data_IF_925251840099
#
_entry.id   IF_925251840099
#
_cell.length_a   1.000
_cell.length_b   1.000
_cell.length_c   1.000
_cell.angle_alpha   90.00
_cell.angle_beta   90.00
_cell.angle_gamma   90.00
#
_symmetry.space_group_name_H-M   'P 1'
#
loop_
_entity.id
_entity.type
_entity.pdbx_description
1 polymer ?
#
# COMPACT_ATOMS: atom_id res chain seq x y z
N UNK A 1 33.30 11.19 -20.72
CA UNK A 1 32.53 10.45 -19.94
C UNK A 1 31.63 11.18 -19.04
N UNK A 2 30.16 11.23 -19.53
CA UNK A 2 29.72 11.85 -18.73
C UNK A 2 28.55 11.01 -17.67
N UNK A 3 28.40 11.03 -16.95
CA UNK A 3 27.69 10.33 -15.47
C UNK A 3 26.34 11.06 -15.14
N UNK A 4 25.02 10.39 -15.94
CA UNK A 4 24.03 10.87 -15.63
C UNK A 4 23.51 10.28 -13.95
N UNK A 5 23.11 11.50 -13.02
CA UNK A 5 22.58 10.79 -11.87
C UNK A 5 21.47 11.04 -11.96
N UNK A 6 20.21 10.12 -12.12
CA UNK A 6 19.00 10.55 -11.98
C UNK A 6 18.60 10.47 -10.66
N UNK A 7 17.59 11.56 -10.47
CA UNK A 7 16.87 11.79 -8.87
C UNK A 7 16.30 11.34 -8.93
N UNK A 8 15.25 10.50 -7.78
CA UNK A 8 14.82 10.03 -7.47
C UNK A 8 13.84 10.42 -6.44
N UNK A 9 12.30 11.45 -6.78
CA UNK A 9 11.55 11.69 -6.09
C UNK A 9 10.93 10.92 -4.92
N UNK A 10 10.35 11.33 -4.02
CA UNK A 10 9.30 10.40 -3.23
C UNK A 10 8.24 11.16 -3.25
N UNK A 11 7.08 9.99 -4.21
CA UNK A 11 5.94 9.94 -4.15
C UNK A 11 5.24 9.58 -3.10
N UNK A 12 4.91 10.64 -1.75
CA UNK A 12 3.65 9.69 -1.00
C UNK A 12 3.34 8.30 -1.30
N UNK A 13 3.21 7.03 -1.52
CA UNK A 13 2.84 5.98 -1.99
C UNK A 13 1.69 5.75 -0.24
N UNK A 14 0.50 6.19 -0.76
CA UNK A 14 -0.71 5.81 -0.04
C UNK A 14 -1.28 4.21 -1.03
N UNK A 15 -0.86 3.13 0.21
CA UNK A 15 -0.78 1.57 -0.69
C UNK A 15 -0.49 1.79 -1.76
N UNK A 16 0.62 2.10 -2.56
CA UNK A 16 0.86 1.14 -4.06
C UNK A 16 0.41 -0.55 -4.19
N UNK A 17 -0.98 -1.02 -3.67
CA UNK A 17 -1.17 -2.32 -3.70
C UNK A 17 -1.86 -2.24 -5.14
N UNK A 18 -0.98 -2.94 -6.08
CA UNK A 18 -1.43 -3.43 -7.85
C UNK A 18 -2.74 -3.15 -7.61
N UNK A 19 -3.40 -2.85 -8.87
CA UNK A 19 -4.41 -2.88 -8.82
C UNK A 19 -5.10 -3.84 -9.16
N UNK A 20 -6.09 -4.36 -8.12
CA UNK A 20 -6.51 -5.65 -7.88
C UNK A 20 -6.10 -6.58 -6.69
N UNK A 21 -5.32 -6.40 -5.89
CA UNK A 21 -4.87 -6.50 -4.78
C UNK A 21 -6.22 -6.42 -4.24
N UNK A 22 -7.33 -6.91 -3.57
CA UNK A 22 -8.32 -6.66 -2.75
C UNK A 22 -8.24 -7.89 -1.63
N UNK A 23 -8.38 -8.10 -0.51
CA UNK A 23 -8.33 -8.83 0.89
C UNK A 23 -9.11 -9.83 0.06
N UNK A 24 -10.29 -9.81 -0.67
CA UNK A 24 -10.93 -11.01 -1.20
C UNK A 24 -10.42 -11.90 -2.23
N UNK A 25 -9.10 -11.14 -2.56
CA UNK A 25 -9.04 -11.82 -3.61
C UNK A 25 -7.38 -12.98 -3.24
N UNK A 26 -7.16 -12.78 -1.31
CA UNK A 26 -6.72 -13.59 -0.94
C UNK A 26 -7.31 -14.46 0.35
N UNK A 27 -8.11 -14.07 0.25
CA UNK A 27 -9.16 -15.06 1.34
C UNK A 27 -9.94 -15.89 0.51
N UNK A 28 -9.37 -16.84 -0.18
CA UNK A 28 -10.36 -17.63 -0.34
C UNK A 28 -10.84 -19.30 0.23
N UNK A 29 -10.65 -18.92 1.64
CA UNK A 29 -11.25 -19.96 2.79
C UNK A 29 -12.87 -20.01 2.52
N UNK A 30 -13.68 -18.88 2.11
CA UNK A 30 -15.14 -19.03 2.35
C UNK A 30 -15.50 -20.09 0.65
N UNK A 31 -14.69 -19.57 -0.62
CA UNK A 31 -15.13 -20.28 -1.44
C UNK A 31 -14.70 -21.68 -1.79
N UNK A 32 -13.52 -22.10 -0.92
CA UNK A 32 -12.83 -23.11 -0.64
C UNK A 32 -14.28 -24.31 0.27
N UNK A 33 -14.62 -23.56 0.99
CA UNK A 33 -15.60 -23.84 2.16
C UNK A 33 -16.75 -24.49 1.72
N UNK A 34 -17.38 -23.24 0.83
CA UNK A 34 -18.53 -23.35 -0.11
C UNK A 34 -18.38 -24.40 -1.06
N UNK A 35 -17.39 -25.15 -1.79
CA UNK A 35 -16.98 -25.79 -2.72
C UNK A 35 -17.15 -27.53 -1.92
N UNK A 36 -16.21 -27.27 -1.13
CA UNK A 36 -16.51 -28.54 -0.14
C UNK A 36 -17.56 -28.68 0.68
N UNK A 37 -18.66 -28.03 0.90
CA UNK A 37 -19.95 -28.18 1.59
C UNK A 37 -20.88 -28.91 0.59
N UNK A 38 -20.42 -28.60 -0.93
CA UNK A 38 -21.51 -28.66 -2.06
C UNK A 38 -20.47 -30.37 -2.17
N UNK A 39 -19.31 -30.66 -2.18
CA UNK A 39 -18.73 -31.66 -2.00
C UNK A 39 -19.29 -33.46 -1.67
N UNK A 40 -19.99 -33.09 -0.31
CA UNK A 40 -20.20 -33.70 0.80
C UNK A 40 -20.94 -35.06 0.15
N UNK A 41 -19.74 -36.49 0.49
CA UNK A 41 -20.50 -37.63 -0.06
C UNK A 41 -21.99 -38.20 -0.10
N UNK A 42 -22.01 -38.74 -1.43
CA UNK A 42 -23.12 -39.56 -0.79
C UNK A 42 -22.86 -40.78 -0.22
N UNK A 43 -23.13 -40.80 1.13
CA UNK A 43 -22.97 -42.18 1.88
C UNK A 43 -24.17 -42.06 3.00
N UNK A 44 -25.60 -42.62 1.95
CA UNK A 44 -26.41 -43.33 2.14
C UNK A 44 -27.42 -43.39 3.74
N UNK A 45 -28.44 -42.56 3.80
CA UNK A 45 -29.80 -43.55 4.02
C UNK A 45 -30.68 -42.81 3.53
N UNK A 46 -31.74 -43.33 2.72
CA UNK A 46 -32.93 -42.73 1.97
C UNK A 46 -33.09 -43.32 0.96
N UNK A 47 -33.44 -44.55 0.74
CA UNK A 47 -34.11 -44.86 -0.44
C UNK A 47 -35.13 -44.53 -0.99
N UNK A 48 -34.62 -44.31 -2.30
CA UNK A 48 -35.62 -43.48 -3.74
C UNK A 48 -35.27 -43.68 -4.96
N UNK A 49 -34.80 -44.94 -5.61
CA UNK A 49 -34.76 -44.64 -7.02
C UNK A 49 -35.07 -43.63 -7.53
N UNK A 50 -34.31 -42.23 -8.16
CA UNK A 50 -34.52 -41.42 -8.47
C UNK A 50 -33.01 -41.02 -9.10
N UNK A 51 -32.72 -41.45 -10.29
CA UNK A 51 -31.96 -40.67 -10.88
C UNK A 51 -30.80 -39.73 -10.54
N UNK A 52 -29.74 -39.39 -10.22
CA UNK A 52 -28.85 -38.12 -9.81
C UNK A 52 -29.19 -37.30 -10.99
N UNK A 53 -30.18 -36.38 -9.94
CA UNK A 53 -30.76 -35.25 -10.89
C UNK A 53 -29.35 -34.43 -11.11
N UNK A 54 -29.22 -34.27 -12.56
CA UNK A 54 -27.81 -33.74 -13.02
C UNK A 54 -28.57 -32.33 -12.67
N UNK A 55 -27.48 -31.65 -12.04
CA UNK A 55 -27.18 -29.93 -11.61
C UNK A 55 -28.17 -29.61 -13.11
N UNK A 56 -28.92 -28.61 -13.49
CA UNK A 56 -29.14 -28.35 -14.23
C UNK A 56 -28.07 -26.87 -14.42
N UNK A 57 -27.86 -26.51 -15.60
CA UNK A 57 -26.46 -25.47 -15.89
C UNK A 57 -26.77 -24.26 -15.03
N UNK A 58 -28.01 -23.47 -14.61
CA UNK A 58 -28.24 -22.23 -13.68
C UNK A 58 -28.22 -22.85 -12.10
N UNK A 59 -27.88 -23.92 -11.98
CA UNK A 59 -28.05 -24.16 -10.37
C UNK A 59 -26.62 -24.63 -10.19
N UNK A 60 -26.26 -24.80 -11.27
CA UNK A 60 -24.13 -24.90 -10.97
C UNK A 60 -23.76 -23.69 -11.52
N UNK A 61 -24.33 -22.89 -12.23
CA UNK A 61 -23.89 -21.44 -11.99
C UNK A 61 -24.39 -20.70 -10.55
N UNK A 62 -25.32 -21.09 -10.06
CA UNK A 62 -25.82 -20.31 -8.83
C UNK A 62 -25.40 -20.60 -7.65
N UNK A 63 -24.42 -22.35 -7.44
CA UNK A 63 -23.82 -22.62 -6.82
C UNK A 63 -24.36 -23.24 -5.23
N UNK A 64 -25.56 -23.63 -5.68
CA UNK A 64 -26.58 -23.89 -4.86
C UNK A 64 -26.85 -25.69 -5.38
N UNK A 65 -26.08 -26.15 -6.37
CA UNK A 65 -26.42 -27.52 -6.87
C UNK A 65 -24.88 -28.31 -6.47
N UNK A 66 -25.57 -29.94 -5.71
CA UNK A 66 -24.38 -30.51 -4.98
C UNK A 66 -23.31 -31.01 -6.42
N UNK A 67 -22.22 -31.14 -6.09
CA UNK A 67 -21.27 -31.14 -7.16
C UNK A 67 -21.15 -32.65 -7.06
N UNK A 68 -21.02 -33.06 -8.21
CA UNK A 68 -20.33 -34.71 -9.00
C UNK A 68 -18.84 -34.45 -8.92
N UNK A 69 -18.29 -35.48 -8.86
CA UNK A 69 -16.85 -35.32 -9.18
C UNK A 69 -16.28 -34.78 -10.27
N UNK A 70 -17.05 -35.25 -11.79
CA UNK A 70 -16.88 -34.54 -12.79
C UNK A 70 -16.93 -32.85 -12.92
N UNK A 71 -17.66 -32.39 -12.19
CA UNK A 71 -18.49 -30.94 -11.57
C UNK A 71 -16.93 -30.09 -11.23
N UNK A 72 -15.66 -30.70 -10.03
CA UNK A 72 -15.19 -30.30 -9.60
C UNK A 72 -13.94 -29.10 -10.61
N UNK A 73 -13.48 -29.90 -11.60
CA UNK A 73 -12.57 -29.14 -12.19
C UNK A 73 -13.21 -28.28 -12.72
N UNK A 74 -14.59 -27.42 -13.52
CA UNK A 74 -15.35 -26.49 -13.54
C UNK A 74 -15.38 -25.23 -12.11
N UNK A 75 -15.72 -26.20 -11.51
CA UNK A 75 -16.16 -25.50 -10.16
C UNK A 75 -15.08 -24.70 -9.41
N UNK A 76 -13.73 -25.46 -9.21
CA UNK A 76 -12.60 -24.83 -9.04
C UNK A 76 -11.58 -23.58 -10.04
N UNK A 77 -12.10 -23.72 -10.90
CA UNK A 77 -11.56 -22.92 -11.84
C UNK A 77 -11.27 -21.25 -12.45
N UNK A 78 -12.42 -20.73 -11.39
CA UNK A 78 -12.78 -19.23 -11.45
C UNK A 78 -11.26 -19.22 -9.98
N UNK A 79 -11.35 -20.46 -8.91
CA UNK A 79 -10.81 -20.88 -8.03
C UNK A 79 -9.09 -20.27 -8.56
N UNK A 80 -9.19 -21.42 -9.17
CA UNK A 80 -7.47 -21.52 -9.70
C UNK A 80 -7.14 -19.86 -10.75
N UNK A 81 -8.22 -19.14 -11.38
CA UNK A 81 -7.33 -18.15 -11.97
C UNK A 81 -7.48 -17.21 -10.70
N UNK A 82 -8.36 -17.14 -9.67
CA UNK A 82 -7.80 -16.34 -8.79
C UNK A 82 -6.91 -16.56 -7.88
N UNK A 83 -6.11 -17.79 -7.43
CA UNK A 83 -4.91 -17.76 -7.05
C UNK A 83 -3.87 -17.83 -7.73
N UNK A 84 -3.59 -17.82 -9.32
CA UNK A 84 -2.87 -17.45 -10.26
C UNK A 84 -2.69 -16.07 -10.25
N UNK A 85 -3.41 -15.20 -10.29
CA UNK A 85 -3.70 -13.64 -10.61
C UNK A 85 -2.75 -13.38 -9.19
N UNK A 86 -3.48 -13.52 -8.21
CA UNK A 86 -3.14 -13.40 -6.58
C UNK A 86 -1.71 -13.67 -6.50
N UNK A 87 -1.15 -14.45 -6.74
CA UNK A 87 0.02 -14.64 -6.87
C UNK A 87 1.09 -14.05 -7.92
N UNK A 88 0.82 -13.74 -9.10
CA UNK A 88 1.70 -13.25 -9.77
C UNK A 88 1.64 -11.52 -9.56
N UNK A 89 0.42 -10.53 -8.82
CA UNK A 89 0.31 -9.78 -7.89
C UNK A 89 1.16 -9.57 -6.61
N UNK A 90 1.09 -10.84 -6.00
CA UNK A 90 1.74 -10.38 -4.72
C UNK A 90 3.71 -10.24 -5.00
N UNK A 91 3.78 -11.14 -6.60
CA UNK A 91 5.74 -10.55 -7.20
C UNK A 91 5.35 -9.61 -7.69
N UNK A 92 4.81 -8.95 -7.96
CA UNK A 92 4.87 -7.45 -8.61
C UNK A 92 4.95 -6.59 -7.06
N UNK A 93 4.85 -6.87 -5.79
CA UNK A 93 4.98 -6.12 -4.76
C UNK A 93 6.32 -5.74 -4.88
N UNK A 94 6.25 -3.92 -4.33
CA UNK A 94 7.58 -3.65 -4.47
C UNK A 94 8.30 -4.56 -3.10
N UNK A 95 9.36 -4.29 -2.71
CA UNK A 95 10.37 -4.72 -1.68
C UNK A 95 9.78 -6.21 -1.06
N UNK A 96 9.25 -6.81 -1.81
CA UNK A 96 8.86 -8.12 -1.89
C UNK A 96 9.60 -9.28 -1.15
N UNK A 97 11.09 -9.32 -1.56
CA UNK A 97 11.90 -9.73 -1.67
C UNK A 97 12.89 -9.05 -0.11
N UNK A 98 12.71 -8.24 0.50
CA UNK A 98 13.12 -7.95 1.42
C UNK A 98 12.84 -8.47 2.66
N UNK A 99 13.59 -8.39 3.87
CA UNK A 99 13.13 -8.67 5.18
C UNK A 99 12.87 -7.88 5.77
N UNK A 100 11.63 -8.12 6.73
CA UNK A 100 11.28 -6.85 7.40
C UNK A 100 12.19 -5.94 8.69
N UNK A 101 13.06 -7.10 8.77
CA UNK A 101 14.42 -6.33 9.82
C UNK A 101 15.13 -5.34 8.47
N UNK A 102 15.53 -5.88 7.22
CA UNK A 102 16.03 -4.49 6.75
C UNK A 102 15.44 -3.34 6.60
N UNK A 103 13.94 -3.69 6.09
CA UNK A 103 12.97 -2.74 6.09
C UNK A 103 12.93 -1.67 7.01
N UNK A 104 12.99 -1.84 8.80
CA UNK A 104 12.73 -1.39 9.92
C UNK A 104 14.37 -0.65 9.74
N UNK A 105 15.33 -1.60 9.53
CA UNK A 105 16.88 -0.68 9.92
C UNK A 105 16.54 0.59 9.05
N UNK A 106 15.91 0.70 7.80
CA UNK A 106 16.34 1.20 6.64
C UNK A 106 15.05 2.66 7.50
N UNK A 107 13.97 2.26 7.96
CA UNK A 107 12.75 3.13 8.43
C UNK A 107 13.34 3.73 9.28
N UNK A 108 14.64 3.16 10.01
CA UNK A 108 15.30 3.87 11.27
C UNK A 108 16.24 5.04 11.12
N UNK A 109 16.73 4.30 9.91
CA UNK A 109 18.47 5.56 9.38
C UNK A 109 17.21 6.61 8.69
N UNK A 110 16.70 6.40 8.26
CA UNK A 110 15.35 7.69 7.22
C UNK A 110 15.00 8.66 8.10
N UNK A 111 14.15 8.11 9.36
CA UNK A 111 13.87 8.48 10.74
C UNK A 111 15.00 9.49 11.23
N UNK A 112 16.79 9.34 11.10
CA UNK A 112 17.38 9.84 11.90
C UNK A 112 17.46 10.97 10.59
N UNK A 113 17.81 10.58 9.41
CA UNK A 113 18.01 11.81 8.09
C UNK A 113 17.09 12.60 8.20
N UNK A 114 15.54 12.43 8.54
CA UNK A 114 15.17 13.54 8.80
C UNK A 114 14.70 13.94 9.99
N UNK A 115 15.09 13.99 11.25
CA UNK A 115 15.87 14.63 12.25
C UNK A 115 16.61 15.54 12.34
N UNK A 116 17.81 14.84 11.76
CA UNK A 116 18.88 15.88 11.12
C UNK A 116 18.35 17.19 10.13
N UNK A 117 17.74 16.56 8.76
CA UNK A 117 17.14 18.01 8.21
C UNK A 117 16.45 18.64 8.48
N UNK A 118 15.61 18.54 9.58
CA UNK A 118 14.83 19.18 10.26
C UNK A 118 15.56 20.33 11.33
N UNK A 119 16.55 19.93 12.12
CA UNK A 119 17.52 20.37 12.88
C UNK A 119 18.34 21.51 12.17
N UNK A 120 18.55 21.40 11.00
CA UNK A 120 19.63 22.08 9.75
C UNK A 120 18.03 23.32 9.23
N UNK A 121 17.17 22.84 9.02
CA UNK A 121 15.92 23.69 8.55
C UNK A 121 15.84 24.27 9.72
N UNK A 122 15.34 23.91 11.07
CA UNK A 122 15.03 25.22 12.14
C UNK A 122 16.35 26.12 12.72
N UNK A 123 17.51 25.52 12.55
CA UNK A 123 18.70 26.43 12.83
C UNK A 123 18.78 27.94 11.70
N UNK A 124 18.62 27.09 10.17
CA UNK A 124 18.46 28.31 9.41
C UNK A 124 17.33 29.32 8.97
N UNK A 125 16.51 28.87 9.86
CA UNK A 125 15.10 29.81 10.40
C UNK A 125 15.26 30.63 11.28
N UNK A 126 16.35 30.35 12.01
CA UNK A 126 16.54 30.95 13.28
C UNK A 126 17.88 32.31 13.05
N UNK A 127 18.40 31.76 11.57
CA UNK A 127 19.84 33.02 11.02
C UNK A 127 18.86 33.96 10.48
N UNK A 128 17.95 33.40 9.55
CA UNK A 128 16.82 34.12 9.12
C UNK A 128 16.22 35.15 9.82
N UNK A 129 16.23 34.99 11.11
CA UNK A 129 14.97 35.81 11.76
C UNK A 129 16.61 36.95 12.71
N UNK A 130 17.24 35.97 12.96
CA UNK A 130 18.24 37.40 13.47
C UNK A 130 18.83 38.10 12.33
N UNK A 131 19.36 37.50 11.40
CA UNK A 131 19.81 38.71 10.50
C UNK A 131 18.82 39.51 9.98
N UNK A 132 17.41 39.19 9.88
CA UNK A 132 16.50 40.08 10.11
C UNK A 132 16.12 41.11 10.70
N UNK A 133 16.39 40.55 12.47
CA UNK A 133 16.59 41.69 12.80
C UNK A 133 17.64 42.10 13.59
N UNK A 134 18.94 42.39 12.51
CA UNK A 134 19.89 43.26 12.89
C UNK A 134 19.59 43.99 11.70
N UNK A 135 19.27 43.80 10.83
CA UNK A 135 18.80 44.95 9.76
C UNK A 135 18.31 45.78 10.17
N UNK A 136 17.46 45.70 11.16
CA UNK A 136 15.79 46.57 11.56
C UNK A 136 16.79 47.34 12.67
N UNK A 137 17.50 47.16 13.31
CA UNK A 137 17.96 47.27 14.06
C UNK A 137 19.09 48.74 13.56
N UNK A 138 19.76 48.18 12.10
CA UNK A 138 20.35 48.94 11.92
C UNK A 138 19.91 50.15 11.06
N UNK A 139 18.73 50.47 10.56
CA UNK A 139 17.91 51.29 9.99
C UNK A 139 17.48 52.13 11.29
N UNK A 140 16.66 52.07 12.27
CA UNK A 140 16.50 52.42 13.21
C UNK A 140 17.82 53.21 13.92
N UNK A 141 19.21 53.03 14.39
CA UNK A 141 19.89 53.67 14.79
C UNK A 141 20.58 54.90 13.64
N UNK A 142 20.08 54.41 12.27
CA UNK A 142 20.07 55.52 11.23
C UNK A 142 19.81 56.58 11.08
N UNK A 143 18.03 56.35 11.32
CA UNK A 143 16.94 57.72 11.62
C UNK A 143 17.23 57.95 12.66
N UNK A 144 17.62 57.83 13.91
CA UNK A 144 18.19 58.52 15.29
C UNK A 144 19.10 59.30 15.23
N UNK A 145 20.26 59.17 14.61
CA UNK A 145 21.75 59.47 14.04
C UNK A 145 21.54 61.08 12.93
N UNK A 146 20.26 60.87 12.51
CA UNK A 146 19.76 61.92 11.59
C UNK A 146 19.31 62.97 11.81
N UNK A 147 19.04 63.09 12.96
CA UNK A 147 17.84 64.08 13.75
C UNK A 147 18.76 64.63 14.32
N UNK A 148 19.97 63.99 14.72
CA UNK A 148 20.78 64.90 16.13
C UNK A 148 21.92 65.97 15.10
N UNK A 149 21.68 65.70 13.42
CA UNK A 149 23.00 66.55 12.93
C UNK A 149 22.40 67.69 12.48
N UNK A 150 20.83 67.70 12.44
CA UNK A 150 20.05 68.89 11.76
C UNK A 150 19.28 69.92 12.68
N UNK A 151 19.80 69.62 13.89
CA UNK A 151 19.39 70.80 15.01
C UNK A 151 20.64 71.77 15.66
N UNK A 152 21.66 72.01 15.20
CA UNK A 152 22.69 72.90 15.17
C UNK A 152 22.95 73.76 14.03
N UNK A 153 22.19 74.26 13.53
CA UNK A 153 22.67 75.46 12.41
C UNK A 153 21.69 76.64 12.72
#
# INVERSE_FOLDING_TARGET
MATSTSQTTPQTALLNLPEGLSPESIDTLPVLSAILSRLQPLTATGASSGTPAEASPSQLASGTAPLSIKDIPAATDDLKHRLQKARAQVKELPDIERSLVEQEEEIRELEERIGKQREVLEGLKEVGLAAKRERENTDQGKEQGQVMDGVES
#
